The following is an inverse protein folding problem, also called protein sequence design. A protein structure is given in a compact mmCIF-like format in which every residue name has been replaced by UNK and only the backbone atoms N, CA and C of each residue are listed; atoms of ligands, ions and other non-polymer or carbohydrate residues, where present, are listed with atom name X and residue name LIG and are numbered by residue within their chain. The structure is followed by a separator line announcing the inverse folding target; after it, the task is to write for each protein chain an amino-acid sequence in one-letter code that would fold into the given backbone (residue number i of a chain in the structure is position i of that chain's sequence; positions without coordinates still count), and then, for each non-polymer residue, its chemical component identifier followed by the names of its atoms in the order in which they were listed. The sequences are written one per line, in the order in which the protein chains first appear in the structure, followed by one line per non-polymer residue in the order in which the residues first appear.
data_IF_723032018989
#
_entry.id   IF_723032018989
#
_cell.length_a   1.000
_cell.length_b   1.000
_cell.length_c   1.000
_cell.angle_alpha   90.00
_cell.angle_beta   90.00
_cell.angle_gamma   90.00
#
_symmetry.space_group_name_H-M   'P 1'
#
loop_
_entity.id
_entity.type
_entity.pdbx_description
1 polymer ?
#
# COMPACT_ATOMS: atom_id res chain seq x y z
N UNK A 1 -29.67 -33.01 6.91
CA UNK A 1 -28.52 -32.09 5.94
C UNK A 1 -27.46 -31.72 7.07
N UNK A 2 -26.10 -32.67 7.50
CA UNK A 2 -25.23 -31.56 8.10
C UNK A 2 -25.01 -30.30 7.78
N UNK A 3 -24.88 -29.39 7.94
CA UNK A 3 -24.09 -28.30 8.42
C UNK A 3 -22.74 -28.16 7.88
N UNK A 4 -22.01 -28.43 6.79
CA UNK A 4 -20.92 -28.45 6.28
C UNK A 4 -20.36 -27.07 6.83
N UNK A 5 -20.01 -27.01 8.21
CA UNK A 5 -18.86 -25.67 8.78
C UNK A 5 -17.95 -24.87 7.91
N UNK A 6 -17.97 -24.02 6.92
CA UNK A 6 -17.53 -23.49 5.91
C UNK A 6 -16.21 -23.83 6.42
N UNK A 7 -15.18 -24.43 5.25
CA UNK A 7 -13.78 -25.37 6.20
C UNK A 7 -13.07 -23.69 6.57
N UNK A 8 -13.06 -23.10 5.70
CA UNK A 8 -12.42 -21.14 5.86
C UNK A 8 -13.25 -20.30 6.46
N UNK A 9 -13.64 -19.78 7.55
CA UNK A 9 -14.29 -18.65 8.54
C UNK A 9 -14.46 -17.52 7.41
N UNK A 10 -14.57 -16.54 7.13
CA UNK A 10 -13.99 -15.29 7.13
C UNK A 10 -13.77 -14.61 8.08
N UNK A 11 -12.44 -13.75 7.63
CA UNK A 11 -11.74 -12.97 8.47
C UNK A 11 -11.96 -12.01 8.92
N UNK A 12 -11.78 -10.99 10.01
CA UNK A 12 -11.56 -9.60 10.08
C UNK A 12 -10.10 -9.81 9.55
N UNK A 13 -9.50 -8.41 9.29
CA UNK A 13 -8.24 -7.50 8.86
C UNK A 13 -7.69 -8.52 10.18
N UNK A 14 -7.38 -7.91 11.43
CA UNK A 14 -6.70 -8.50 12.25
C UNK A 14 -6.42 -9.72 12.83
N UNK A 15 -7.80 -10.66 12.41
CA UNK A 15 -7.74 -12.16 12.65
C UNK A 15 -7.08 -12.36 11.36
N UNK A 16 -7.06 -12.17 10.11
CA UNK A 16 -6.07 -12.72 8.98
C UNK A 16 -4.76 -12.12 9.42
N UNK A 17 -4.42 -11.11 9.73
CA UNK A 17 -2.83 -10.51 10.48
C UNK A 17 -2.33 -11.60 11.30
N UNK A 18 -3.59 -11.97 12.74
CA UNK A 18 -2.63 -13.16 13.57
C UNK A 18 -2.51 -14.13 13.16
N UNK A 19 -3.89 -14.61 12.19
CA UNK A 19 -3.63 -15.61 11.53
C UNK A 19 -2.42 -15.87 10.41
N UNK A 20 -1.39 -15.11 9.72
CA UNK A 20 -0.08 -14.89 9.03
C UNK A 20 0.73 -15.40 10.17
N UNK A 21 0.45 -14.42 11.10
CA UNK A 21 1.56 -14.41 12.11
C UNK A 21 1.98 -16.08 12.66
N UNK A 22 0.46 -16.14 13.12
CA UNK A 22 0.83 -17.75 13.65
C UNK A 22 1.18 -18.71 12.63
N UNK A 23 1.18 -18.49 11.65
CA UNK A 23 1.44 -19.57 10.18
C UNK A 23 3.39 -19.47 10.00
N UNK A 24 3.58 -18.12 10.03
CA UNK A 24 4.86 -17.36 10.10
C UNK A 24 5.80 -18.46 11.32
N UNK A 25 5.00 -18.03 12.15
CA UNK A 25 5.64 -18.80 13.20
C UNK A 25 5.97 -20.40 13.39
N UNK A 26 4.92 -20.93 12.65
CA UNK A 26 4.99 -22.58 12.17
C UNK A 26 5.88 -22.87 11.43
N UNK A 27 6.07 -21.81 9.81
CA UNK A 27 6.86 -22.26 9.10
C UNK A 27 8.76 -21.98 9.86
N UNK A 28 8.62 -21.01 10.66
CA UNK A 28 10.14 -20.94 11.58
C UNK A 28 10.56 -21.77 12.19
N UNK A 29 9.93 -22.56 13.11
CA UNK A 29 9.68 -23.94 13.40
C UNK A 29 10.03 -25.03 12.72
N UNK A 30 9.18 -25.51 12.10
CA UNK A 30 9.53 -26.35 11.10
C UNK A 30 11.16 -25.93 10.33
N UNK A 31 11.68 -24.87 9.59
CA UNK A 31 12.41 -24.68 9.65
C UNK A 31 12.54 -24.68 7.93
N UNK A 32 13.38 -23.69 7.82
CA UNK A 32 13.23 -23.66 5.88
C UNK A 32 14.13 -24.59 4.73
N UNK A 33 15.00 -25.08 5.91
CA UNK A 33 15.54 -26.42 5.26
C UNK A 33 15.00 -27.85 5.18
N UNK A 34 13.83 -28.26 5.97
CA UNK A 34 13.04 -28.90 6.14
C UNK A 34 11.96 -28.57 4.56
N UNK A 35 11.51 -27.28 5.12
CA UNK A 35 10.31 -26.59 3.78
C UNK A 35 11.08 -26.74 2.55
N UNK A 36 12.23 -26.61 2.52
CA UNK A 36 12.86 -26.55 1.01
C UNK A 36 12.82 -27.86 0.41
N UNK A 37 12.73 -29.00 0.90
CA UNK A 37 13.17 -30.45 0.87
C UNK A 37 12.03 -31.06 0.64
N UNK A 38 11.00 -30.54 1.87
CA UNK A 38 9.93 -31.51 1.63
C UNK A 38 8.38 -31.16 1.58
N UNK A 39 7.79 -31.81 0.15
CA UNK A 39 6.87 -31.66 -0.58
C UNK A 39 5.73 -31.43 0.41
N UNK A 40 5.48 -32.49 1.58
CA UNK A 40 4.17 -32.82 2.14
C UNK A 40 4.00 -31.94 3.55
N UNK A 41 5.31 -31.38 4.04
CA UNK A 41 5.51 -30.14 4.83
C UNK A 41 4.83 -29.15 4.08
N UNK A 42 5.31 -28.65 3.01
CA UNK A 42 4.54 -27.84 2.43
C UNK A 42 2.93 -28.02 1.81
N UNK A 43 3.00 -28.69 1.40
CA UNK A 43 1.49 -29.15 1.31
C UNK A 43 0.79 -28.41 2.24
N UNK A 44 1.08 -29.26 3.77
CA UNK A 44 0.03 -28.53 5.17
C UNK A 44 -0.03 -26.79 5.33
N UNK A 45 1.19 -26.46 4.78
CA UNK A 45 1.65 -24.87 4.98
C UNK A 45 0.42 -23.93 3.96
N UNK A 46 0.18 -24.61 2.47
CA UNK A 46 -0.48 -24.17 1.59
C UNK A 46 -2.30 -24.28 1.70
N UNK A 47 -1.98 -25.68 2.03
CA UNK A 47 -3.56 -25.94 2.64
C UNK A 47 -4.27 -25.25 3.91
N UNK A 48 -3.31 -24.52 4.52
CA UNK A 48 -3.70 -23.68 6.01
C UNK A 48 -3.72 -22.56 5.48
N UNK A 49 -2.15 -21.96 5.21
CA UNK A 49 -1.85 -19.94 4.78
C UNK A 49 -2.82 -19.76 3.88
N UNK A 50 -2.66 -20.58 2.25
CA UNK A 50 -2.62 -20.03 1.35
C UNK A 50 -4.03 -20.29 0.90
N UNK A 51 -5.12 -21.52 1.10
CA UNK A 51 -6.17 -21.71 0.90
C UNK A 51 -6.81 -20.64 2.08
N UNK A 52 -6.56 -20.62 2.88
CA UNK A 52 -7.19 -19.78 4.08
C UNK A 52 -7.28 -18.40 4.00
N UNK A 53 -6.60 -17.45 3.28
CA UNK A 53 -6.35 -16.09 2.81
C UNK A 53 -7.14 -16.23 1.40
N UNK A 54 -6.90 -17.17 0.16
CA UNK A 54 -7.20 -17.23 -0.89
C UNK A 54 -8.73 -17.02 -1.05
N UNK A 55 -9.80 -17.52 0.15
CA UNK A 55 -11.05 -17.56 0.83
C UNK A 55 -11.38 -16.58 1.62
N UNK A 56 -11.18 -15.39 1.67
CA UNK A 56 -10.86 -13.74 2.18
C UNK A 56 -10.98 -13.40 0.91
N UNK A 57 -12.52 -13.28 0.17
CA UNK A 57 -13.24 -11.93 -0.53
C UNK A 57 -13.08 -10.89 -0.34
N UNK A 58 -12.78 -10.15 0.48
CA UNK A 58 -12.65 -8.84 1.08
C UNK A 58 -10.78 -8.47 0.83
N UNK A 59 -10.25 -9.56 0.70
CA UNK A 59 -8.56 -9.06 0.21
C UNK A 59 -8.65 -8.32 -0.91
N UNK A 60 -8.82 -7.11 -1.16
CA UNK A 60 -8.81 -6.49 -2.40
C UNK A 60 -7.44 -5.90 -2.71
N UNK A 61 -6.48 -6.15 -3.64
CA UNK A 61 -5.25 -5.68 -4.13
C UNK A 61 -4.84 -3.73 -4.20
N UNK A 62 -5.82 -2.80 -3.74
CA UNK A 62 -6.16 -1.69 -3.69
C UNK A 62 -6.12 -1.23 -2.25
N UNK A 63 -6.91 -1.41 -1.38
CA UNK A 63 -7.48 -1.56 -0.49
C UNK A 63 -5.83 -2.47 0.98
N UNK A 64 -6.35 -3.42 0.67
CA UNK A 64 -5.39 -4.38 1.74
C UNK A 64 -3.84 -4.56 0.93
N UNK A 65 -2.85 -4.17 0.55
CA UNK A 65 -2.07 -4.02 -0.26
C UNK A 65 -0.76 -5.09 0.28
N UNK A 66 -0.73 -4.65 1.65
CA UNK A 66 0.78 -5.74 2.08
C UNK A 66 -0.23 -6.97 2.06
N UNK A 67 -1.45 -7.50 2.66
CA UNK A 67 -1.89 -8.09 2.99
C UNK A 67 -2.00 -9.13 1.61
N UNK A 68 -2.10 -8.63 0.80
CA UNK A 68 -2.64 -8.76 -0.70
C UNK A 68 -1.39 -9.70 -1.65
N UNK A 69 -0.19 -8.76 -0.85
CA UNK A 69 1.29 -9.31 -1.23
C UNK A 69 1.95 -10.69 -0.25
N UNK A 70 1.17 -10.84 0.44
CA UNK A 70 1.19 -11.73 1.78
C UNK A 70 0.45 -13.21 0.92
N UNK A 71 -0.60 -13.00 0.52
CA UNK A 71 -1.57 -13.94 -0.11
C UNK A 71 -0.50 -14.39 -1.45
N UNK A 72 -0.67 -13.41 -2.00
CA UNK A 72 0.49 -13.56 -3.55
C UNK A 72 1.54 -14.76 -3.28
N UNK A 73 2.30 -14.39 -2.14
CA UNK A 73 3.49 -15.04 -2.13
C UNK A 73 3.72 -16.34 -1.53
N UNK A 74 2.26 -16.43 -0.56
CA UNK A 74 1.63 -17.84 -0.21
C UNK A 74 1.11 -18.36 -1.16
N UNK A 75 0.84 -18.36 -2.47
CA UNK A 75 0.28 -18.89 -3.65
C UNK A 75 1.74 -18.98 -4.35
N UNK A 76 2.37 -18.58 -4.91
CA UNK A 76 3.69 -18.37 -5.61
C UNK A 76 4.46 -19.99 -4.76
N UNK A 77 4.51 -19.86 -3.57
CA UNK A 77 5.96 -20.61 -2.87
C UNK A 77 5.02 -21.94 -3.02
N UNK A 78 4.07 -22.63 -3.42
CA UNK A 78 3.60 -23.88 -3.28
C UNK A 78 4.32 -24.76 -4.95
N UNK A 79 4.51 -23.38 -5.92
CA UNK A 79 5.05 -23.68 -7.34
C UNK A 79 6.78 -24.11 -6.82
N UNK A 80 6.93 -22.72 -5.97
CA UNK A 80 8.67 -22.54 -5.93
C UNK A 80 9.04 -22.78 -4.97
N UNK A 81 8.67 -23.98 -3.87
CA UNK A 81 8.84 -24.26 -2.26
C UNK A 81 10.43 -24.46 -2.39
N UNK A 82 10.87 -25.00 -3.36
CA UNK A 82 12.44 -25.53 -3.24
C UNK A 82 13.08 -24.05 -3.27
N UNK A 83 13.07 -22.55 -3.14
CA UNK A 83 13.30 -21.46 -3.30
C UNK A 83 13.31 -20.93 -1.85
N UNK A 84 14.89 -21.00 -1.39
CA UNK A 84 14.50 -20.19 0.22
C UNK A 84 14.44 -18.71 0.03
N UNK A 85 14.89 -18.02 -0.95
CA UNK A 85 14.43 -16.84 -0.84
C UNK A 85 12.83 -16.47 -0.89
N UNK A 86 12.23 -17.36 -1.63
CA UNK A 86 10.95 -17.17 -1.64
C UNK A 86 9.95 -17.53 0.12
N UNK A 87 10.60 -18.17 0.79
CA UNK A 87 10.04 -18.35 1.75
C UNK A 87 10.42 -17.24 2.59
N UNK A 88 11.92 -16.54 2.83
CA UNK A 88 12.34 -15.69 3.44
C UNK A 88 11.74 -14.21 2.64
N UNK A 89 10.89 -14.16 1.63
CA UNK A 89 10.26 -13.33 1.20
C UNK A 89 9.14 -13.27 1.87
N UNK A 90 8.08 -14.13 1.90
CA UNK A 90 7.14 -14.58 2.62
C UNK A 90 7.49 -13.76 4.05
N UNK A 91 7.62 -14.72 4.75
CA UNK A 91 8.07 -14.15 6.35
C UNK A 91 8.41 -12.68 6.58
N UNK A 92 9.09 -11.94 5.77
CA UNK A 92 9.30 -10.58 5.68
C UNK A 92 8.20 -10.03 5.57
N UNK A 93 7.25 -10.23 4.52
CA UNK A 93 5.77 -9.78 3.78
C UNK A 93 4.75 -9.96 5.37
N UNK A 94 4.81 -11.22 6.44
CA UNK A 94 3.84 -11.43 7.34
C UNK A 94 4.81 -10.50 8.29
N UNK A 95 5.74 -10.20 8.79
CA UNK A 95 6.37 -9.81 9.68
C UNK A 95 6.15 -7.56 9.36
N UNK A 96 5.85 -7.42 8.52
CA UNK A 96 5.43 -6.09 8.13
C UNK A 96 3.79 -5.94 8.38
N UNK A 97 3.35 -6.69 8.41
CA UNK A 97 1.53 -6.75 8.37
C UNK A 97 1.25 -5.77 9.46
N UNK A 98 0.64 -4.62 9.19
CA UNK A 98 0.15 -3.62 9.67
C UNK A 98 -0.61 -4.91 10.86
N UNK A 99 -0.43 -4.34 12.35
CA UNK A 99 -1.51 -5.12 13.17
C UNK A 99 -2.87 -4.64 13.13
N UNK A 100 -3.05 -3.39 13.03
CA UNK A 100 -4.58 -2.90 12.50
C UNK A 100 -4.86 -1.69 11.28
N UNK A 101 -5.69 -2.45 10.04
CA UNK A 101 -5.90 -1.90 9.18
C UNK A 101 -6.85 -0.87 9.78
N UNK A 102 -6.07 0.41 9.44
CA UNK A 102 -7.07 1.84 9.73
C UNK A 102 -6.29 2.67 11.03
N UNK A 103 -5.39 2.47 12.06
CA UNK A 103 -5.36 3.28 13.09
C UNK A 103 -4.41 4.14 12.40
N UNK A 104 -3.58 3.94 11.75
CA UNK A 104 -2.53 4.80 10.81
C UNK A 104 -3.18 5.51 9.32
N UNK A 105 -4.63 5.08 9.09
CA UNK A 105 -5.10 5.60 7.64
C UNK A 105 -5.14 6.94 7.56
N UNK A 106 -4.53 7.97 8.75
CA UNK A 106 -4.99 9.51 7.97
C UNK A 106 -5.79 9.86 6.16
N UNK A 107 -4.77 9.26 5.60
CA UNK A 107 -4.54 9.32 4.01
C UNK A 107 -4.98 7.90 3.41
N UNK A 108 -5.94 7.49 2.80
CA UNK A 108 -6.36 5.99 2.60
C UNK A 108 -5.74 6.16 0.96
N UNK A 109 -5.48 5.06 0.67
CA UNK A 109 -4.92 4.91 -0.95
C UNK A 109 -5.92 5.19 -1.89
N UNK A 110 -5.73 6.42 -2.29
CA UNK A 110 -6.57 6.35 -3.66
C UNK A 110 -6.12 5.90 -5.10
N UNK A 111 -7.28 5.73 -5.76
CA UNK A 111 -7.12 5.24 -7.07
C UNK A 111 -6.48 6.24 -8.17
N UNK A 112 -5.76 5.81 -8.94
CA UNK A 112 -5.30 7.16 -10.33
C UNK A 112 -6.51 8.43 -10.34
N UNK A 113 -7.86 8.03 -10.76
CA UNK A 113 -8.94 8.72 -10.97
C UNK A 113 -9.05 9.86 -9.62
N UNK A 114 -9.05 9.39 -8.39
CA UNK A 114 -9.11 9.69 -7.00
C UNK A 114 -8.05 10.66 -7.08
N UNK A 115 -6.35 10.17 -6.70
CA UNK A 115 -5.04 11.28 -7.38
C UNK A 115 -5.66 12.33 -8.18
N UNK A 116 -6.17 12.24 -9.49
CA UNK A 116 -6.13 13.30 -10.01
C UNK A 116 -7.36 14.36 -9.56
N UNK A 117 -7.96 13.59 -9.30
CA UNK A 117 -9.45 14.71 -8.67
C UNK A 117 -8.99 15.78 -7.06
N UNK A 118 -7.91 15.47 -6.84
CA UNK A 118 -6.95 15.49 -5.37
C UNK A 118 -6.31 16.59 -5.54
N UNK A 119 -5.91 16.57 -7.03
CA UNK A 119 -4.43 17.21 -7.71
C UNK A 119 -5.08 18.33 -8.07
N UNK A 120 -6.29 17.89 -8.30
CA UNK A 120 -7.53 19.34 -9.55
C UNK A 120 -8.21 20.09 -8.65
N UNK A 121 -8.61 19.67 -7.15
CA UNK A 121 -8.77 20.51 -6.19
C UNK A 121 -8.29 21.39 -5.66
N UNK A 122 -6.81 20.93 -5.39
CA UNK A 122 -6.08 21.58 -4.53
C UNK A 122 -5.02 22.25 -6.01
N UNK A 123 -5.10 22.59 -7.01
CA UNK A 123 -4.45 23.33 -7.74
C UNK A 123 -6.09 24.42 -8.08
N UNK A 124 -7.46 24.16 -7.91
CA UNK A 124 -8.23 25.18 -8.03
C UNK A 124 -7.68 26.07 -6.78
N UNK A 125 -7.65 25.24 -5.37
CA UNK A 125 -7.65 26.07 -4.41
C UNK A 125 -6.27 26.78 -4.09
N UNK A 126 -5.48 26.64 -5.15
CA UNK A 126 -3.88 27.31 -5.12
C UNK A 126 -4.36 28.87 -6.01
N UNK A 127 -5.28 28.53 -6.85
CA UNK A 127 -5.72 29.47 -8.08
C UNK A 127 -6.52 30.57 -7.17
N UNK A 128 -7.20 30.12 -6.33
CA UNK A 128 -8.43 30.77 -5.57
C UNK A 128 -7.38 31.69 -4.83
N UNK A 129 -6.16 31.23 -3.76
CA UNK A 129 -5.74 31.96 -2.99
C UNK A 129 -4.72 32.41 -3.68
N UNK A 130 -4.17 32.40 -4.72
CA UNK A 130 -3.08 32.64 -5.27
C UNK A 130 -1.81 33.14 -4.93
N UNK A 131 -0.42 32.44 -6.10
CA UNK A 131 0.70 32.74 -5.66
C UNK A 131 1.31 33.74 -4.85
N UNK A 132 0.74 35.02 -5.20
CA UNK A 132 1.37 36.42 -4.15
C UNK A 132 1.17 36.21 -2.43
N UNK A 133 -0.39 35.77 -2.51
CA UNK A 133 -0.41 35.07 -1.00
C UNK A 133 0.23 34.21 -0.29
N UNK A 134 0.79 32.71 -0.98
CA UNK A 134 0.96 31.70 -1.13
C UNK A 134 2.61 31.93 -0.70
N UNK A 135 3.33 32.24 -2.12
CA UNK A 135 4.91 32.83 -1.32
C UNK A 135 5.06 34.07 -0.10
N UNK A 136 4.16 34.72 0.26
CA UNK A 136 4.61 35.61 1.21
C UNK A 136 3.50 34.98 2.76
N UNK A 137 2.41 34.77 2.97
CA UNK A 137 2.16 33.98 3.90
C UNK A 137 2.24 32.79 3.94
N UNK A 138 2.76 32.04 5.02
CA UNK A 138 3.63 30.76 5.44
C UNK A 138 2.23 29.87 6.00
N UNK A 139 1.46 30.35 6.53
CA UNK A 139 0.12 29.79 7.24
C UNK A 139 -0.56 29.56 6.28
N UNK A 140 -1.04 30.33 5.43
CA UNK A 140 -1.91 29.48 3.82
C UNK A 140 -1.29 28.72 2.68
N UNK A 141 0.59 29.11 2.91
CA UNK A 141 1.37 28.13 1.61
C UNK A 141 1.01 26.86 2.67
N UNK A 142 1.65 26.53 3.78
CA UNK A 142 0.90 25.38 4.78
C UNK A 142 -0.06 24.61 4.81
N UNK A 143 -1.26 25.14 4.72
CA UNK A 143 -2.50 24.88 4.75
C UNK A 143 -2.79 24.66 3.37
N UNK A 144 -2.07 24.37 2.11
CA UNK A 144 -2.85 24.71 0.86
C UNK A 144 -1.78 23.08 0.46
N UNK A 145 -0.12 23.55 0.71
CA UNK A 145 0.91 22.61 0.42
C UNK A 145 0.71 21.14 1.43
N UNK A 146 0.54 21.26 2.45
CA UNK A 146 0.44 19.64 2.91
C UNK A 146 -0.67 18.84 2.75
N UNK A 147 -1.56 19.77 2.53
CA UNK A 147 -2.93 19.10 1.93
C UNK A 147 -3.06 18.28 0.27
N UNK A 148 -2.19 19.17 -0.21
CA UNK A 148 -1.74 18.19 -1.63
C UNK A 148 -1.20 17.33 -1.79
N UNK A 149 0.55 17.69 -0.71
CA UNK A 149 1.35 16.93 -1.14
C UNK A 149 1.48 15.76 -0.19
N UNK A 150 1.16 15.53 1.23
CA UNK A 150 1.15 14.80 2.40
C UNK A 150 0.23 13.21 1.23
N UNK A 151 -1.53 13.51 1.38
CA UNK A 151 -1.66 12.52 1.09
C UNK A 151 -1.11 11.62 -0.95
N UNK A 152 -0.39 12.62 -1.25
CA UNK A 152 0.52 12.19 -2.83
C UNK A 152 1.77 11.23 -2.21
N UNK A 153 2.00 12.15 -1.42
CA UNK A 153 3.26 11.07 -0.79
C UNK A 153 2.99 9.82 -0.32
N UNK A 154 1.87 9.58 0.85
CA UNK A 154 1.34 8.56 1.05
C UNK A 154 1.01 7.56 -0.05
N UNK A 155 1.01 7.80 -1.59
CA UNK A 155 0.75 6.48 -2.31
C UNK A 155 1.81 5.69 -2.89
N UNK A 156 1.75 4.32 -2.27
CA UNK A 156 2.69 3.63 -2.42
C UNK A 156 2.48 3.05 -4.00
N UNK A 157 1.76 3.13 -4.57
CA UNK A 157 1.59 2.93 -6.11
C UNK A 157 2.10 3.90 -7.24
N UNK A 158 2.20 5.23 -6.73
CA UNK A 158 3.03 6.54 -7.54
C UNK A 158 4.32 6.49 -7.93
N UNK A 159 4.86 6.19 -8.92
CA UNK A 159 6.23 5.71 -9.36
C UNK A 159 6.60 6.61 -10.31
N UNK A 160 7.93 6.77 -11.08
CA UNK A 160 8.32 7.57 -11.99
C UNK A 160 8.13 6.33 -13.04
N UNK A 161 8.81 4.81 -13.04
CA UNK A 161 8.68 4.08 -14.09
C UNK A 161 6.86 3.64 -14.83
N UNK A 162 6.06 3.60 -13.75
CA UNK A 162 4.79 3.44 -14.08
C UNK A 162 3.68 4.55 -14.33
N UNK A 163 3.82 5.46 -13.45
CA UNK A 163 2.75 6.83 -13.47
C UNK A 163 3.81 8.16 -13.26
N UNK A 164 4.60 8.33 -14.65
CA UNK A 164 5.59 9.66 -14.58
C UNK A 164 4.48 10.89 -14.64
N UNK A 165 3.52 11.49 -15.20
CA UNK A 165 3.36 12.06 -14.64
C UNK A 165 2.82 12.95 -13.19
N UNK A 166 1.97 11.99 -12.67
CA UNK A 166 1.28 11.93 -11.27
C UNK A 166 2.89 12.02 -9.97
N UNK A 167 3.81 11.17 -10.46
CA UNK A 167 5.08 11.09 -9.75
C UNK A 167 5.60 12.34 -10.03
N UNK A 168 5.86 13.32 -10.49
CA UNK A 168 6.22 14.12 -11.39
C UNK A 168 5.33 15.49 -10.56
N UNK A 169 4.18 15.25 -10.20
CA UNK A 169 3.15 16.18 -9.22
C UNK A 169 3.74 15.89 -7.87
N UNK A 170 3.70 14.83 -7.55
CA UNK A 170 4.57 14.46 -6.30
C UNK A 170 5.29 15.18 -5.63
N UNK A 171 6.04 14.39 -6.34
CA UNK A 171 7.51 15.68 -6.54
C UNK A 171 7.49 17.07 -6.48
N UNK A 172 6.82 17.97 -7.52
CA UNK A 172 6.81 19.24 -7.00
C UNK A 172 5.44 19.56 -5.91
N UNK A 173 4.60 18.71 -5.30
CA UNK A 173 4.05 19.19 -4.20
C UNK A 173 4.98 19.18 -2.78
N UNK A 174 6.02 18.21 -3.06
CA UNK A 174 6.89 18.10 -2.01
C UNK A 174 8.21 19.32 -1.98
N UNK A 175 8.19 19.72 -3.51
CA UNK A 175 9.10 20.61 -3.77
C UNK A 175 8.36 21.94 -2.65
N UNK A 176 6.95 22.42 -3.22
CA UNK A 176 6.71 23.72 -2.75
C UNK A 176 5.96 23.88 -1.27
N UNK A 177 6.19 22.81 -1.02
CA UNK A 177 6.13 22.42 0.42
C UNK A 177 7.38 22.70 1.20
N UNK A 178 8.38 22.11 1.02
CA UNK A 178 9.33 22.96 1.91
C UNK A 178 9.90 23.95 1.35
N UNK A 179 9.61 24.70 0.13
CA UNK A 179 9.91 26.19 -0.17
C UNK A 179 8.94 26.62 -0.87
N UNK A 180 8.02 27.05 -0.06
CA UNK A 180 6.55 27.74 -0.21
C UNK A 180 6.86 29.46 -0.89
N UNK A 181 8.26 29.91 -0.80
CA UNK A 181 8.91 31.22 -1.12
C UNK A 181 8.99 30.78 -2.80
N UNK A 182 9.56 30.14 -3.12
CA UNK A 182 9.85 29.62 -4.91
C UNK A 182 8.25 29.82 -5.54
N UNK A 183 8.35 30.47 -6.06
CA UNK A 183 7.22 31.06 -6.92
C UNK A 183 7.46 30.04 -9.02
N UNK A 184 8.43 29.67 -8.66
CA UNK A 184 8.58 28.96 -10.06
C UNK A 184 7.81 27.36 -10.00
N UNK A 185 8.20 27.06 -8.32
CA UNK A 185 7.92 26.07 -8.03
C UNK A 185 6.39 25.57 -8.09
N UNK A 186 5.91 26.53 -7.61
CA UNK A 186 4.15 26.61 -7.70
C UNK A 186 3.73 26.77 -9.31
N UNK A 187 4.73 27.73 -9.98
CA UNK A 187 4.16 27.86 -11.28
C UNK A 187 4.15 26.28 -12.28
N UNK A 188 5.36 25.49 -11.68
CA UNK A 188 5.87 24.45 -12.29
C UNK A 188 4.47 23.28 -12.08
N UNK A 189 4.30 23.07 -10.35
CA UNK A 189 3.36 22.38 -9.97
C UNK A 189 2.19 22.38 -10.37
N UNK A 190 1.20 23.74 -11.08
CA UNK A 190 0.04 23.56 -11.76
C UNK A 190 0.29 23.31 -13.24
N UNK A 191 1.24 23.89 -13.84
CA UNK A 191 1.74 23.17 -15.25
C UNK A 191 1.37 21.86 -15.18
N UNK A 192 1.44 20.90 -14.58
CA UNK A 192 1.61 19.55 -14.61
C UNK A 192 0.30 19.15 -13.69
N UNK A 193 -0.27 19.31 -12.83
CA UNK A 193 -1.59 19.39 -13.08
C UNK A 193 -2.74 19.54 -13.86
N UNK A 194 -2.07 20.70 -14.76
CA UNK A 194 -3.03 21.07 -16.00
C UNK A 194 -2.67 19.73 -17.24
N UNK A 195 -1.99 18.93 -17.12
CA UNK A 195 -1.89 17.90 -18.26
C UNK A 195 -2.20 16.72 -17.77
N UNK A 196 -2.88 16.49 -16.54
CA UNK A 196 -4.01 15.71 -15.93
C UNK A 196 -5.37 15.03 -16.54
#
# INVERSE_FOLDING_TARGET
MKNKKNQYPQMTYKQAVEYCKYWADQIRDDGLDLLTTNYSAVVRISDQLTYALCMQTWIDPQKYYTLYRVRKYAIDIYDNYTDRSSWAKLLELIDDLPEEYGKNNQYPQMTYKQAVDHCKCWADQIRSDGLDLLTTDWGAAIGVSDQLAYPLDMQEWISAPRYPDIYAIRYYAGVVDRDHTDRASWEKLLELIDKL
#
